data_IF_976598931974
#
_entry.id   IF_976598931974
#
_cell.length_a   1.000
_cell.length_b   1.000
_cell.length_c   1.000
_cell.angle_alpha   90.00
_cell.angle_beta   90.00
_cell.angle_gamma   90.00
#
_symmetry.space_group_name_H-M   'P 1'
#
loop_
_entity.id
_entity.type
_entity.pdbx_description
1 polymer ?
#
# COMPACT_ATOMS: atom_id res chain seq x y z
N UNK A 1 -8.54 0.36 -34.25
CA UNK A 1 -8.11 -0.90 -34.43
C UNK A 1 -7.81 -1.04 -32.84
N UNK A 2 -8.64 -2.53 -32.62
CA UNK A 2 -9.03 -2.91 -31.64
C UNK A 2 -9.53 -4.41 -31.35
N UNK A 3 -8.90 -5.24 -32.41
CA UNK A 3 -9.60 -6.04 -32.84
C UNK A 3 -8.90 -7.02 -32.33
N UNK A 4 -7.82 -7.28 -31.66
CA UNK A 4 -6.96 -8.34 -31.20
C UNK A 4 -7.21 -8.43 -29.58
N UNK A 5 -7.84 -7.51 -29.03
CA UNK A 5 -8.18 -7.43 -27.66
C UNK A 5 -9.35 -8.18 -27.14
N UNK A 6 -10.10 -7.98 -27.69
CA UNK A 6 -11.88 -9.22 -27.36
C UNK A 6 -11.01 -10.26 -27.95
N UNK A 7 -10.66 -10.43 -28.91
CA UNK A 7 -10.42 -12.16 -28.95
C UNK A 7 -9.65 -12.79 -28.10
N UNK A 8 -8.78 -12.31 -27.37
CA UNK A 8 -7.95 -12.47 -26.35
C UNK A 8 -8.75 -13.09 -25.25
N UNK A 9 -9.68 -11.92 -24.65
CA UNK A 9 -10.80 -11.78 -23.96
C UNK A 9 -11.44 -13.12 -23.73
N UNK A 10 -11.85 -13.55 -24.95
CA UNK A 10 -12.70 -14.35 -25.31
C UNK A 10 -12.35 -15.58 -25.66
N UNK A 11 -10.99 -15.53 -25.49
CA UNK A 11 -10.75 -17.45 -25.43
C UNK A 11 -10.83 -17.79 -24.28
N UNK A 12 -11.45 -18.80 -24.31
CA UNK A 12 -11.67 -20.17 -22.99
C UNK A 12 -10.48 -20.44 -22.66
N UNK A 13 -9.32 -20.65 -23.25
CA UNK A 13 -8.26 -21.04 -22.49
C UNK A 13 -7.18 -19.78 -21.68
N UNK A 14 -7.42 -18.51 -22.01
CA UNK A 14 -6.95 -17.35 -21.19
C UNK A 14 -8.17 -17.11 -20.01
N UNK A 15 -9.24 -17.02 -20.47
CA UNK A 15 -10.57 -16.02 -20.22
C UNK A 15 -9.91 -16.64 -18.23
N UNK A 16 -9.77 -17.85 -17.85
CA UNK A 16 -9.89 -18.29 -16.76
C UNK A 16 -8.67 -18.33 -15.84
N UNK A 17 -7.48 -17.18 -16.44
CA UNK A 17 -6.30 -17.14 -15.98
C UNK A 17 -6.34 -15.40 -16.21
N UNK A 18 -7.20 -14.41 -16.84
CA UNK A 18 -7.03 -13.06 -16.38
C UNK A 18 -8.19 -12.34 -15.15
N UNK A 19 -7.02 -11.37 -14.57
CA UNK A 19 -7.81 -10.46 -13.38
C UNK A 19 -8.33 -9.45 -13.92
N UNK A 20 -9.53 -9.57 -13.38
CA UNK A 20 -10.87 -8.37 -13.45
C UNK A 20 -10.29 -7.17 -12.80
N UNK A 21 -9.81 -6.18 -13.05
CA UNK A 21 -9.74 -5.04 -11.93
C UNK A 21 -11.67 -4.58 -11.37
N UNK A 22 -12.32 -4.56 -10.55
CA UNK A 22 -13.33 -3.90 -10.81
C UNK A 22 -13.20 -2.85 -11.40
N UNK A 23 -14.47 -2.08 -12.07
CA UNK A 23 -14.69 -0.80 -13.09
C UNK A 23 -15.13 0.24 -11.81
N UNK A 24 -15.60 -0.25 -10.22
CA UNK A 24 -15.97 0.16 -9.49
C UNK A 24 -15.83 0.44 -8.37
N UNK A 25 -15.24 1.29 -7.23
CA UNK A 25 -14.53 1.08 -5.60
C UNK A 25 -16.01 1.04 -4.94
N UNK A 26 -16.84 0.14 -5.18
CA UNK A 26 -18.01 0.89 -3.74
C UNK A 26 -18.00 1.14 -2.20
N UNK A 27 -16.56 2.15 -2.42
CA UNK A 27 -16.41 2.41 -1.28
C UNK A 27 -15.18 1.93 -0.08
N UNK A 28 -15.51 0.65 -0.18
CA UNK A 28 -14.28 0.02 0.76
C UNK A 28 -13.80 -1.27 0.06
N UNK A 29 -11.90 -1.28 0.18
CA UNK A 29 -11.41 -2.29 0.58
C UNK A 29 -10.67 -3.02 -1.06
N UNK A 30 -9.44 -2.71 -1.20
CA UNK A 30 -8.78 -3.32 -1.49
C UNK A 30 -8.65 -5.01 -1.73
N UNK A 31 -9.97 -5.57 -2.28
CA UNK A 31 -10.48 -6.46 -2.62
C UNK A 31 -8.98 -8.18 -2.75
N UNK A 32 -7.99 -7.74 -3.35
CA UNK A 32 -7.04 -8.41 -3.74
C UNK A 32 -5.98 -8.01 -3.62
N UNK A 33 -4.66 -8.28 -2.28
CA UNK A 33 -3.78 -8.26 -2.13
C UNK A 33 -2.37 -8.12 -3.22
N UNK A 34 -2.66 -8.40 -4.90
CA UNK A 34 -2.53 -8.06 -5.62
C UNK A 34 -2.17 -6.92 -6.45
N UNK A 35 -3.08 -6.23 -6.32
CA UNK A 35 -3.58 -4.75 -6.04
C UNK A 35 -2.52 -3.67 -5.27
N UNK A 36 -2.37 -4.83 -4.06
CA UNK A 36 -1.56 -3.77 -3.16
C UNK A 36 -0.10 -3.53 -3.63
N UNK A 37 0.46 -4.30 -4.06
CA UNK A 37 1.81 -4.70 -4.77
C UNK A 37 2.01 -3.30 -5.92
N UNK A 38 1.00 -2.68 -6.36
CA UNK A 38 0.43 -1.28 -7.54
C UNK A 38 1.34 -0.40 -6.44
N UNK A 39 0.30 -0.45 -5.16
CA UNK A 39 0.41 0.75 -4.19
C UNK A 39 1.82 0.78 -3.57
N UNK A 40 2.48 -0.36 -3.42
CA UNK A 40 4.01 -0.81 -2.55
C UNK A 40 4.75 -0.08 -3.69
N UNK A 41 4.75 -0.43 -4.94
CA UNK A 41 6.05 -0.54 -5.16
C UNK A 41 5.82 0.82 -6.78
N UNK A 42 4.41 1.12 -7.12
CA UNK A 42 4.74 2.14 -8.25
C UNK A 42 3.86 3.58 -7.47
N UNK A 43 3.78 3.75 -6.17
CA UNK A 43 3.43 4.89 -5.43
C UNK A 43 5.17 5.87 -5.21
N UNK A 44 5.38 7.02 -5.85
CA UNK A 44 6.31 7.52 -5.51
C UNK A 44 6.61 7.90 -4.05
N UNK A 45 7.79 7.79 -3.46
CA UNK A 45 8.18 8.09 -1.91
C UNK A 45 7.44 9.11 -1.53
N UNK A 46 7.12 9.88 -2.16
CA UNK A 46 6.10 11.74 -1.78
C UNK A 46 4.75 11.02 -1.11
N UNK A 47 4.51 10.04 -1.36
CA UNK A 47 2.87 9.99 -1.62
C UNK A 47 2.71 8.57 -0.89
N UNK A 48 3.90 8.25 -0.04
CA UNK A 48 4.31 6.58 0.66
C UNK A 48 3.83 7.52 2.34
N UNK A 49 2.91 7.18 3.02
CA UNK A 49 2.90 7.35 4.33
C UNK A 49 4.02 7.63 4.87
N UNK A 50 4.82 8.33 5.47
CA UNK A 50 5.33 8.68 6.72
C UNK A 50 5.79 7.10 7.48
N UNK A 51 7.01 6.77 7.84
CA UNK A 51 7.02 5.38 8.51
C UNK A 51 8.46 5.62 8.62
N UNK A 52 9.06 5.27 10.47
CA UNK A 52 9.90 4.76 11.16
C UNK A 52 10.37 3.31 11.39
N UNK A 53 11.24 3.19 10.97
CA UNK A 53 11.54 1.74 11.92
C UNK A 53 12.36 1.98 13.05
N UNK A 54 11.97 1.12 14.00
CA UNK A 54 12.97 0.98 15.31
C UNK A 54 13.05 -0.85 15.46
N UNK A 55 14.33 -0.89 16.23
CA UNK A 55 14.14 -2.53 16.31
C UNK A 55 13.19 -3.23 15.43
N UNK A 56 13.57 -3.07 14.26
CA UNK A 56 13.07 -3.92 13.07
C UNK A 56 10.91 -4.01 13.27
N UNK A 57 10.97 -3.10 13.77
CA UNK A 57 9.65 -2.55 13.91
C UNK A 57 9.05 -2.01 13.17
N UNK A 58 8.11 -1.62 12.15
CA UNK A 58 7.28 -0.22 11.31
C UNK A 58 6.67 0.47 11.97
N UNK A 59 6.60 1.51 11.94
CA UNK A 59 5.38 2.49 12.35
C UNK A 59 4.74 3.48 11.73
N UNK A 60 3.42 3.56 11.34
CA UNK A 60 3.23 4.81 10.43
C UNK A 60 2.66 5.75 11.34
N UNK A 61 2.06 7.00 10.23
CA UNK A 61 1.59 8.22 10.99
C UNK A 61 -0.02 7.72 10.63
N UNK A 62 -0.51 8.18 11.40
CA UNK A 62 -2.36 7.97 11.35
C UNK A 62 -2.69 6.62 11.78
N UNK A 63 -1.84 5.69 12.11
CA UNK A 63 -2.08 4.32 12.93
C UNK A 63 -1.80 4.22 14.36
N UNK A 64 -2.58 3.41 14.89
CA UNK A 64 -2.44 3.46 16.10
C UNK A 64 -1.23 2.68 16.74
N UNK A 65 -0.39 3.05 17.32
CA UNK A 65 1.18 2.68 18.31
C UNK A 65 1.02 2.55 19.70
N UNK A 66 1.24 1.52 20.33
CA UNK A 66 1.68 0.91 21.36
C UNK A 66 2.99 1.81 22.07
N UNK A 67 3.51 2.47 22.61
CA UNK A 67 4.67 3.49 23.52
C UNK A 67 4.87 2.22 24.59
N UNK A 68 6.71 2.22 24.76
CA UNK A 68 7.11 1.40 26.14
C UNK A 68 6.34 1.52 27.11
N UNK A 69 5.65 2.68 27.95
CA UNK A 69 4.94 2.58 28.79
C UNK A 69 3.28 1.76 28.53
N UNK A 70 3.30 1.27 27.66
CA UNK A 70 1.83 1.03 27.68
C UNK A 70 0.44 1.69 27.09
N UNK A 71 1.12 2.83 27.00
CA UNK A 71 0.12 4.02 26.49
C UNK A 71 0.18 4.07 24.97
N UNK A 72 -1.21 3.54 24.03
CA UNK A 72 -1.79 3.62 22.70
C UNK A 72 -1.79 4.94 22.55
N UNK A 73 -1.06 5.18 21.28
CA UNK A 73 -1.10 6.69 20.40
C UNK A 73 -1.23 6.58 19.24
N UNK A 74 -1.72 7.72 18.17
CA UNK A 74 -1.92 7.68 17.01
C UNK A 74 -0.86 8.45 16.21
N UNK A 75 0.41 8.64 15.99
CA UNK A 75 1.60 9.29 15.94
C UNK A 75 0.92 10.57 14.26
N UNK A 76 1.41 11.49 14.91
CA UNK A 76 0.59 12.91 13.23
C UNK A 76 2.13 13.09 12.54
N UNK A 77 3.49 13.00 13.20
CA UNK A 77 4.78 13.21 12.98
C UNK A 77 5.90 12.68 13.77
N UNK A 78 7.10 12.83 12.81
CA UNK A 78 8.30 11.65 13.04
C UNK A 78 9.04 12.46 13.21
N UNK A 79 9.69 12.81 14.53
CA UNK A 79 11.40 13.99 14.56
C UNK A 79 12.56 13.43 14.44
N UNK A 80 13.43 13.26 13.39
CA UNK A 80 14.62 12.91 13.64
C UNK A 80 15.52 13.71 13.91
N UNK A 81 16.10 13.34 15.36
CA UNK A 81 16.81 14.11 16.45
C UNK A 81 18.29 13.58 16.36
N UNK A 82 18.78 14.34 14.78
CA UNK A 82 20.15 14.16 14.73
C UNK A 82 20.80 14.86 16.14
N UNK A 83 21.80 13.75 17.07
CA UNK A 83 22.63 13.80 18.15
C UNK A 83 23.88 14.65 17.11
N UNK A 84 23.79 15.86 17.54
CA UNK A 84 25.19 16.81 16.56
C UNK A 84 26.29 16.09 18.09
N UNK A 85 27.24 15.68 17.55
CA UNK A 85 28.37 15.45 18.71
C UNK A 85 29.29 16.97 18.20
N UNK A 86 29.38 17.25 19.63
CA UNK A 86 30.48 18.56 19.50
C UNK A 86 31.66 17.79 19.96
#
# INVERSE_FOLDING_TARGET
IEQPFIQELSNPLVAPHLLYIPETDVGVTVDWFSQSKKWHEMLSPEMCVPMVETKGMHYYIYEPAQMWDGTVVVPVHFILITKVFK
#
